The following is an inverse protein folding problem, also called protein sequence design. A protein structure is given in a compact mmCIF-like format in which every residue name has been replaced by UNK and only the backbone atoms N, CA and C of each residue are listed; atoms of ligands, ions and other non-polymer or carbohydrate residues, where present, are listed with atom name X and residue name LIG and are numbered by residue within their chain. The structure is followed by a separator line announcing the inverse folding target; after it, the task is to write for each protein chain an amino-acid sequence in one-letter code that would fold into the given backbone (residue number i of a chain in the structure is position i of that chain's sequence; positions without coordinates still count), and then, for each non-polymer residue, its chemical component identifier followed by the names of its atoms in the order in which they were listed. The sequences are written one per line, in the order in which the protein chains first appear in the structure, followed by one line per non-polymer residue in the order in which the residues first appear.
data_IF_647781655258
#
_entry.id   IF_647781655258
#
_cell.length_a   1.000
_cell.length_b   1.000
_cell.length_c   1.000
_cell.angle_alpha   90.00
_cell.angle_beta   90.00
_cell.angle_gamma   90.00
#
_symmetry.space_group_name_H-M   'P 1'
#
loop_
_entity.id
_entity.type
_entity.pdbx_description
1 polymer ?
#
# COMPACT_ATOMS: atom_id res chain seq x y z
N UNK A 1 7.23 19.42 -16.61
CA UNK A 1 7.39 19.15 -15.59
C UNK A 1 7.09 18.06 -14.81
N UNK A 2 7.56 17.57 -13.54
CA UNK A 2 7.86 16.56 -12.91
C UNK A 2 6.83 16.53 -12.13
N UNK A 3 5.84 15.31 -12.24
CA UNK A 3 5.09 15.08 -10.61
C UNK A 3 5.63 14.14 -10.09
N UNK A 4 6.31 14.95 -8.41
CA UNK A 4 6.83 14.15 -7.09
C UNK A 4 5.19 13.96 -6.20
N UNK A 5 5.06 12.81 -6.33
CA UNK A 5 4.02 12.08 -5.23
C UNK A 5 4.94 11.56 -3.88
N UNK A 6 4.70 11.84 -2.91
CA UNK A 6 5.26 11.50 -1.47
C UNK A 6 4.52 10.46 -0.87
N UNK A 7 4.52 9.72 -0.29
CA UNK A 7 4.15 8.96 0.43
C UNK A 7 4.53 7.92 1.89
N UNK A 8 3.95 7.72 2.86
CA UNK A 8 4.40 6.95 3.79
C UNK A 8 3.82 5.81 3.86
N UNK A 9 5.55 4.92 4.08
CA UNK A 9 5.27 3.42 4.22
C UNK A 9 5.90 2.82 5.59
N UNK A 10 4.75 2.16 6.09
CA UNK A 10 4.38 1.69 6.94
C UNK A 10 4.64 0.17 7.62
N UNK A 11 5.72 -0.31 7.75
CA UNK A 11 5.90 -1.86 8.08
C UNK A 11 5.18 -2.30 9.26
N UNK A 12 4.57 -3.44 9.20
CA UNK A 12 3.88 -4.26 10.54
C UNK A 12 5.18 -5.39 10.69
N UNK A 13 5.47 -5.53 11.86
CA UNK A 13 6.34 -6.49 12.31
C UNK A 13 6.02 -7.13 13.16
N UNK A 14 6.19 -8.79 12.28
CA UNK A 14 5.53 -9.89 13.45
C UNK A 14 6.85 -10.21 14.40
N UNK A 15 7.07 -10.22 15.50
CA UNK A 15 8.26 -10.99 15.78
C UNK A 15 8.32 -12.28 15.91
N UNK A 16 7.25 -13.08 16.04
CA UNK A 16 7.14 -14.46 15.80
C UNK A 16 7.45 -15.00 14.34
N UNK A 17 7.32 -13.95 13.18
CA UNK A 17 7.55 -14.27 11.70
C UNK A 17 8.10 -13.18 11.17
N UNK A 18 9.44 -12.63 12.00
CA UNK A 18 10.26 -11.64 11.27
C UNK A 18 10.92 -10.99 9.99
N UNK A 19 10.32 -12.67 9.27
CA UNK A 19 10.63 -12.69 7.42
C UNK A 19 9.48 -12.22 7.02
N UNK A 20 8.18 -11.86 7.36
CA UNK A 20 6.99 -11.42 6.80
C UNK A 20 6.83 -9.79 6.35
N UNK A 21 7.06 -9.75 5.35
CA UNK A 21 7.08 -8.27 4.86
C UNK A 21 5.38 -8.15 4.46
N UNK A 22 4.68 -7.24 5.19
CA UNK A 22 3.43 -6.62 5.71
C UNK A 22 3.34 -5.16 5.87
N UNK A 23 2.48 -4.33 5.60
CA UNK A 23 2.68 -3.37 5.47
C UNK A 23 1.41 -2.41 5.01
N UNK A 24 1.35 -0.74 5.14
CA UNK A 24 0.68 -0.41 4.35
C UNK A 24 1.30 1.16 4.26
N UNK A 25 1.10 1.55 2.65
CA UNK A 25 1.37 2.83 1.93
C UNK A 25 0.56 3.96 1.97
N UNK A 26 0.62 4.78 2.78
CA UNK A 26 -0.71 5.99 2.85
C UNK A 26 0.28 7.29 2.29
N UNK A 27 -0.26 8.05 1.22
CA UNK A 27 -0.37 9.09 -0.04
C UNK A 27 -0.36 10.24 1.02
N UNK A 28 0.52 10.83 1.20
CA UNK A 28 0.65 12.21 1.65
C UNK A 28 -0.49 13.13 1.06
N UNK A 29 -0.79 13.36 -0.58
CA UNK A 29 -1.79 13.90 -1.05
C UNK A 29 -3.17 13.95 -0.47
N UNK A 30 -3.75 12.68 0.00
CA UNK A 30 -4.98 12.49 0.05
C UNK A 30 -5.50 11.43 1.16
N UNK A 31 -4.63 11.09 2.35
CA UNK A 31 -4.58 10.36 2.89
C UNK A 31 -4.93 8.83 2.93
N UNK A 32 -4.78 8.30 1.37
CA UNK A 32 -5.37 7.31 1.03
C UNK A 32 -4.44 6.26 1.35
N UNK A 33 -4.69 5.53 2.14
CA UNK A 33 -3.90 4.08 2.50
C UNK A 33 -4.22 2.92 1.61
N UNK A 34 -3.27 2.05 1.24
CA UNK A 34 -2.90 0.96 0.47
C UNK A 34 -2.45 -0.05 1.58
N UNK A 35 -2.66 -1.31 1.74
CA UNK A 35 -2.32 -1.91 2.16
C UNK A 35 -1.70 -3.63 1.38
N UNK A 36 -0.40 -4.22 2.06
CA UNK A 36 0.20 -5.18 1.37
C UNK A 36 0.83 -5.57 1.79
N UNK A 37 0.93 -7.28 1.52
CA UNK A 37 1.05 -8.37 2.37
C UNK A 37 2.22 -9.08 1.91
N UNK A 38 2.78 -8.94 1.09
CA UNK A 38 4.16 -9.41 0.85
C UNK A 38 4.99 -8.30 -0.41
N UNK A 39 6.33 -8.16 0.29
CA UNK A 39 7.30 -7.85 -1.06
C UNK A 39 7.23 -7.47 -2.93
N UNK A 40 6.77 -8.47 -3.15
CA UNK A 40 5.73 -8.58 -4.12
C UNK A 40 4.46 -7.66 -4.66
N UNK A 41 3.35 -7.73 -3.51
CA UNK A 41 2.55 -7.02 -3.35
C UNK A 41 3.22 -5.19 -3.28
N UNK A 42 3.99 -4.96 -2.57
CA UNK A 42 4.13 -3.67 -2.59
C UNK A 42 4.81 -3.57 -3.77
N UNK A 43 6.05 -3.98 -4.40
CA UNK A 43 6.68 -3.37 -5.44
C UNK A 43 5.40 -3.10 -6.37
N UNK A 44 4.27 -4.07 -6.49
CA UNK A 44 2.93 -3.43 -7.56
C UNK A 44 2.98 -2.38 -6.94
N UNK A 45 1.89 -2.15 -5.95
CA UNK A 45 1.46 -1.04 -5.56
C UNK A 45 2.31 -0.06 -5.84
N UNK A 46 3.49 -0.14 -5.55
CA UNK A 46 4.83 1.38 -6.07
C UNK A 46 4.54 1.71 -7.53
N UNK A 47 4.64 0.31 -8.35
CA UNK A 47 4.49 0.56 -9.64
C UNK A 47 3.53 1.44 -10.31
N UNK A 48 2.08 1.06 -9.76
CA UNK A 48 1.08 1.28 -10.08
C UNK A 48 0.56 2.96 -9.52
N UNK A 49 1.08 3.21 -8.03
CA UNK A 49 0.98 4.69 -7.83
C UNK A 49 1.98 5.43 -8.47
N UNK A 50 3.57 5.08 -8.77
CA UNK A 50 4.13 5.93 -10.01
C UNK A 50 3.47 6.02 -11.12
N UNK A 51 2.95 5.38 -11.69
CA UNK A 51 2.18 4.94 -13.03
C UNK A 51 1.01 5.94 -12.88
N UNK A 52 0.29 6.23 -11.66
CA UNK A 52 -0.97 7.39 -11.85
C UNK A 52 -1.69 6.45 -11.71
N UNK A 53 -1.88 4.72 -11.80
CA UNK A 53 -3.00 3.88 -12.10
C UNK A 53 -3.72 3.94 -10.64
N UNK A 54 -3.45 3.91 -9.27
CA UNK A 54 -4.22 3.91 -8.39
C UNK A 54 -5.03 5.03 -8.12
N UNK A 55 -6.29 5.03 -8.91
CA UNK A 55 -7.11 6.53 -8.62
C UNK A 55 -8.21 5.57 -7.15
N UNK A 56 -8.44 6.21 -6.26
CA UNK A 56 -9.66 5.86 -5.17
C UNK A 56 -10.16 4.36 -5.33
N UNK A 57 -10.68 3.76 -6.05
CA UNK A 57 -11.15 2.16 -6.03
C UNK A 57 -10.63 1.26 -5.58
N UNK A 58 -9.07 0.90 -5.01
CA UNK A 58 -8.49 -0.24 -4.49
C UNK A 58 -8.66 -0.60 -3.19
N UNK A 59 -9.48 0.37 -2.59
CA UNK A 59 -9.88 0.01 -1.20
C UNK A 59 -11.18 -0.50 -0.06
N UNK A 60 -11.92 -0.73 -1.47
CA UNK A 60 -12.96 -1.76 -1.17
C UNK A 60 -13.36 -3.52 -1.02
N UNK A 61 -11.56 -3.95 -1.54
CA UNK A 61 -11.61 -5.49 -1.70
C UNK A 61 -11.23 -6.42 -0.45
N UNK A 62 -10.73 -5.15 0.43
CA UNK A 62 -10.72 -5.83 1.63
C UNK A 62 -11.81 -6.22 3.38
N UNK A 63 -12.81 -5.04 2.75
CA UNK A 63 -13.59 -5.20 4.02
C UNK A 63 -15.19 -6.31 3.66
N UNK A 64 -14.43 -7.28 2.76
CA UNK A 64 -15.76 -8.65 2.34
C UNK A 64 -15.70 -9.84 3.11
N UNK A 65 -14.85 -9.69 4.20
CA UNK A 65 -14.90 -11.02 4.86
C UNK A 65 -14.65 -10.63 6.36
N UNK A 66 -15.90 -10.39 6.76
CA UNK A 66 -16.46 -10.49 8.54
C UNK A 66 -18.26 -10.40 8.60
N UNK A 67 -18.14 -12.02 8.19
CA UNK A 67 -19.91 -12.01 8.25
C UNK A 67 -19.53 -13.17 9.07
#
# INVERSE_FOLDING_TARGET
MRQIQSCVLRLLVDPDHPSDLRGMVNLVEDDTEYSFRDGQDLVHLLKELNAGLISREHNEQLKGDSR
#
